data_IF_692818970508
#
_entry.id   IF_692818970508
#
_cell.length_a   1.000
_cell.length_b   1.000
_cell.length_c   1.000
_cell.angle_alpha   90.00
_cell.angle_beta   90.00
_cell.angle_gamma   90.00
#
_symmetry.space_group_name_H-M   'P 1'
#
loop_
_entity.id
_entity.type
_entity.pdbx_description
1 polymer ?
#
# COMPACT_ATOMS: atom_id res chain seq x y z
N UNK A 1 -20.73 -16.20 9.36
CA UNK A 1 -19.52 -16.57 9.13
C UNK A 1 -19.08 -15.46 9.93
N UNK A 2 -18.08 -16.19 10.80
CA UNK A 2 -17.29 -14.91 11.74
C UNK A 2 -15.77 -15.45 11.91
N UNK A 3 -15.23 -15.22 10.88
CA UNK A 3 -14.04 -15.14 10.16
C UNK A 3 -13.29 -13.73 9.41
N UNK A 4 -12.52 -13.50 9.60
CA UNK A 4 -12.30 -12.12 8.39
C UNK A 4 -11.75 -12.74 7.22
N UNK A 5 -12.27 -11.82 6.34
CA UNK A 5 -12.71 -12.21 4.52
C UNK A 5 -11.46 -11.15 3.43
N UNK A 6 -10.19 -11.45 3.05
CA UNK A 6 -9.58 -10.50 2.31
C UNK A 6 -9.81 -11.00 1.18
N UNK A 7 -10.05 -9.74 0.26
CA UNK A 7 -10.67 -9.53 -1.38
C UNK A 7 -8.83 -8.73 -1.52
N UNK A 8 -8.51 -8.82 -2.93
CA UNK A 8 -7.75 -8.07 -3.56
C UNK A 8 -8.49 -7.56 -4.75
N UNK A 9 -8.60 -6.23 -5.17
CA UNK A 9 -8.84 -5.41 -5.78
C UNK A 9 -7.74 -4.70 -6.89
N UNK A 10 -8.49 -4.46 -8.41
CA UNK A 10 -7.56 -3.24 -9.07
C UNK A 10 -7.82 -1.73 -8.92
N UNK A 11 -6.84 -1.17 -8.68
CA UNK A 11 -6.90 0.52 -9.22
C UNK A 11 -7.54 0.58 -10.73
N UNK A 12 -8.36 1.77 -10.43
CA UNK A 12 -8.51 2.71 -12.15
C UNK A 12 -7.14 3.14 -12.11
N UNK A 13 -7.00 2.84 -13.65
CA UNK A 13 -5.56 3.37 -14.37
C UNK A 13 -5.92 4.93 -14.28
N UNK A 14 -6.53 5.78 -13.80
CA UNK A 14 -6.39 6.70 -13.68
C UNK A 14 -5.41 7.91 -12.52
N UNK A 15 -4.93 6.39 -11.69
CA UNK A 15 -3.99 6.66 -11.15
C UNK A 15 -2.61 7.25 -11.15
N UNK A 16 -2.19 6.35 -12.41
CA UNK A 16 -1.19 6.80 -13.19
C UNK A 16 -1.15 7.98 -13.88
N UNK A 17 -2.49 9.04 -14.11
CA UNK A 17 -2.54 10.28 -15.07
C UNK A 17 -2.15 11.20 -13.71
N UNK A 18 -2.29 10.99 -12.42
CA UNK A 18 -2.16 12.26 -11.82
C UNK A 18 -0.73 12.07 -11.33
N UNK A 19 -0.30 13.76 -11.09
CA UNK A 19 1.10 14.25 -10.79
C UNK A 19 1.48 12.68 -9.43
N UNK A 20 0.36 13.03 -8.19
CA UNK A 20 0.94 12.21 -7.20
C UNK A 20 -0.18 11.02 -7.09
N UNK A 21 0.94 9.86 -7.84
CA UNK A 21 0.68 8.60 -7.94
C UNK A 21 0.22 7.48 -7.01
N UNK A 22 -0.31 8.08 -5.83
CA UNK A 22 -0.19 7.37 -4.60
C UNK A 22 -1.82 7.09 -4.44
N UNK A 23 -2.10 5.92 -4.32
CA UNK A 23 -3.77 5.17 -4.03
C UNK A 23 -4.53 6.14 -3.13
N UNK A 24 -5.89 6.16 -3.64
CA UNK A 24 -6.41 6.76 -3.17
C UNK A 24 -8.29 6.01 -2.91
N UNK A 25 -9.09 5.98 -2.03
CA UNK A 25 -10.23 5.22 -2.08
C UNK A 25 -10.71 5.93 -2.86
N UNK A 26 -10.77 6.40 -3.68
CA UNK A 26 -12.03 6.77 -4.82
C UNK A 26 -11.28 5.81 -6.05
N UNK A 27 -9.77 5.42 -5.91
CA UNK A 27 -9.34 4.68 -7.11
C UNK A 27 -10.14 2.91 -7.16
N UNK A 28 -10.67 2.85 -5.97
CA UNK A 28 -11.60 1.74 -5.85
C UNK A 28 -13.07 1.90 -6.43
N UNK A 29 -13.22 2.83 -6.70
CA UNK A 29 -14.67 3.36 -7.85
C UNK A 29 -14.96 2.17 -8.42
N UNK A 30 -14.28 1.80 -9.36
CA UNK A 30 -14.70 0.77 -10.28
C UNK A 30 -15.13 -0.55 -9.79
N UNK A 31 -14.50 -0.68 -8.54
CA UNK A 31 -14.55 -2.20 -7.89
C UNK A 31 -15.47 -2.37 -6.96
N UNK A 32 -17.62 -1.49 -7.04
CA UNK A 32 -18.03 -1.59 -6.60
C UNK A 32 -18.00 -0.88 -5.47
N UNK A 33 -19.16 -1.76 -4.34
CA UNK A 33 -18.91 -1.36 -2.75
C UNK A 33 -17.78 -1.35 -2.12
N UNK A 34 -16.59 -2.20 -2.19
CA UNK A 34 -15.87 -1.78 -1.66
C UNK A 34 -15.10 -1.07 -0.81
N UNK A 35 -14.94 0.16 -1.56
CA UNK A 35 -14.96 1.45 -0.80
C UNK A 35 -16.04 1.39 0.59
N UNK A 36 -17.28 1.49 0.38
CA UNK A 36 -17.61 1.52 1.69
C UNK A 36 -17.99 0.10 2.42
N UNK A 37 -18.08 -0.86 2.07
CA UNK A 37 -18.58 -2.15 2.86
C UNK A 37 -16.92 -2.42 3.62
N UNK A 38 -16.02 -2.56 2.91
CA UNK A 38 -14.86 -2.73 3.57
C UNK A 38 -14.56 -2.45 5.07
N UNK A 39 -13.97 -3.14 5.78
CA UNK A 39 -13.64 -2.21 7.21
C UNK A 39 -12.55 -2.08 7.30
N UNK A 40 -11.21 -2.28 6.32
CA UNK A 40 -10.28 -1.85 6.58
C UNK A 40 -9.82 -1.82 4.89
N UNK A 41 -9.04 -1.09 4.62
CA UNK A 41 -8.59 -0.83 3.07
C UNK A 41 -7.24 -0.54 3.29
N UNK A 42 -6.29 -1.19 2.76
CA UNK A 42 -5.01 -1.29 2.42
C UNK A 42 -4.30 -0.90 0.52
N UNK A 43 -3.76 -0.39 0.53
CA UNK A 43 -2.99 -0.31 -0.50
C UNK A 43 -1.25 -0.24 -0.40
N UNK A 44 -0.95 -0.87 -2.02
CA UNK A 44 0.69 -1.18 -1.85
C UNK A 44 0.63 -0.51 -2.68
N UNK A 45 1.98 0.40 -2.16
CA UNK A 45 2.65 1.54 -3.18
C UNK A 45 3.81 1.74 -3.12
N UNK A 46 4.27 1.75 -4.74
CA UNK A 46 6.07 0.95 -5.02
C UNK A 46 6.36 2.05 -6.15
N UNK A 47 6.43 3.34 -5.74
CA UNK A 47 6.88 4.27 -6.66
C UNK A 47 8.43 4.32 -7.92
N UNK A 48 9.22 3.97 -6.79
CA UNK A 48 10.71 3.29 -7.42
C UNK A 48 10.82 2.34 -8.53
N UNK A 49 9.90 1.32 -7.84
CA UNK A 49 9.79 -0.46 -8.48
C UNK A 49 10.16 -0.25 -10.07
N UNK A 50 9.90 0.73 -10.49
CA UNK A 50 10.24 0.55 -12.18
C UNK A 50 11.79 1.04 -12.44
N UNK A 51 12.52 2.42 -11.59
CA UNK A 51 13.27 3.03 -11.72
C UNK A 51 14.54 1.63 -11.41
N UNK A 52 15.78 1.45 -12.22
CA UNK A 52 16.39 0.65 -11.80
C UNK A 52 17.54 0.75 -11.08
N UNK A 53 17.69 1.75 -11.23
CA UNK A 53 19.36 2.62 -10.03
C UNK A 53 18.51 3.07 -8.94
N UNK A 54 16.97 3.05 -8.21
CA UNK A 54 16.78 4.07 -7.37
C UNK A 54 17.31 2.93 -6.00
N UNK A 55 17.60 3.27 -5.03
CA UNK A 55 17.94 3.06 -4.01
C UNK A 55 16.91 2.83 -3.22
N UNK A 56 15.97 2.87 -3.08
CA UNK A 56 14.34 2.86 -2.63
C UNK A 56 13.42 1.50 -4.10
N UNK A 57 14.07 0.79 -5.13
CA UNK A 57 13.15 0.43 -5.84
C UNK A 57 12.93 -0.65 -5.04
N UNK A 58 13.23 -1.70 -4.05
CA UNK A 58 12.78 -2.68 -2.94
C UNK A 58 12.14 -1.83 -2.20
N UNK A 59 11.87 -1.25 -1.65
CA UNK A 59 11.23 -0.57 -0.63
C UNK A 59 9.44 -0.40 -1.06
N UNK A 60 8.18 -0.81 -0.49
CA UNK A 60 7.50 -0.57 -0.53
C UNK A 60 6.57 0.52 0.96
N UNK A 61 5.64 0.64 0.35
CA UNK A 61 4.32 1.22 1.53
C UNK A 61 3.08 0.63 1.48
N UNK A 62 2.71 0.37 2.87
CA UNK A 62 1.27 -0.06 3.17
C UNK A 62 0.75 0.88 3.43
N UNK A 63 -0.02 1.57 3.04
CA UNK A 63 -1.18 2.67 3.13
C UNK A 63 -2.46 1.86 3.74
N UNK A 64 -2.57 2.15 4.75
CA UNK A 64 -4.08 2.11 5.98
C UNK A 64 -4.68 2.92 5.24
N UNK A 65 -5.51 2.83 4.02
CA UNK A 65 -6.50 4.04 3.32
C UNK A 65 -7.75 4.21 4.27
N UNK A 66 -8.20 2.77 5.06
CA UNK A 66 -9.58 3.35 5.81
C UNK A 66 -9.50 2.30 6.68
N UNK A 67 -9.73 2.80 8.29
CA UNK A 67 -9.78 1.68 9.16
C UNK A 67 -11.18 1.76 10.20
N UNK A 68 -11.98 1.04 9.84
CA UNK A 68 -13.68 1.56 10.76
C UNK A 68 -13.49 1.66 12.30
N UNK A 69 -12.39 1.03 13.01
CA UNK A 69 -12.28 0.32 14.30
C UNK A 69 -10.82 1.00 14.71
N UNK A 70 -9.94 1.83 14.22
CA UNK A 70 -8.81 2.46 14.54
C UNK A 70 -8.36 3.47 14.20
N UNK A 71 -6.61 4.03 13.64
CA UNK A 71 -6.03 4.76 12.50
C UNK A 71 -5.94 4.48 11.61
N UNK A 72 -5.85 5.20 10.61
CA UNK A 72 -5.07 5.16 9.25
C UNK A 72 -3.94 5.05 9.33
N UNK A 73 -2.84 5.24 8.33
CA UNK A 73 -1.36 5.12 8.37
C UNK A 73 -0.96 5.51 6.98
N UNK A 74 -0.20 6.49 6.77
CA UNK A 74 0.04 7.04 5.30
C UNK A 74 0.56 6.36 4.77
N UNK A 75 1.79 5.69 5.36
CA UNK A 75 2.62 4.70 4.52
C UNK A 75 3.34 4.00 5.88
N UNK A 76 2.93 2.48 5.67
CA UNK A 76 4.47 2.15 6.59
C UNK A 76 5.32 1.10 5.67
N UNK A 77 6.26 1.14 5.96
CA UNK A 77 7.89 0.89 5.19
C UNK A 77 7.46 -0.27 4.80
N UNK A 78 7.79 -1.04 4.09
CA UNK A 78 8.44 -2.49 3.60
C UNK A 78 9.54 -2.96 2.55
N UNK A 79 10.36 -3.99 3.12
CA UNK A 79 11.15 -4.12 2.36
C UNK A 79 10.27 -5.22 1.24
N UNK A 80 10.52 -4.98 0.14
CA UNK A 80 10.18 -6.01 -0.98
C UNK A 80 10.97 -7.25 -1.58
N UNK A 81 11.56 -7.94 -1.25
CA UNK A 81 12.29 -9.31 -2.00
C UNK A 81 11.79 -9.49 -3.23
N UNK A 82 12.15 -9.39 -4.31
CA UNK A 82 11.59 -9.48 -5.80
C UNK A 82 11.76 -10.72 -6.02
N UNK A 83 13.23 -12.03 -5.71
CA UNK A 83 13.27 -13.16 -6.01
C UNK A 83 12.47 -14.08 -4.59
N UNK A 84 11.74 -13.51 -4.28
CA UNK A 84 10.97 -14.67 -3.15
C UNK A 84 9.39 -13.69 -2.45
N UNK A 85 9.21 -12.84 -3.96
CA UNK A 85 7.76 -12.62 -3.52
C UNK A 85 7.37 -12.19 -2.32
N UNK A 86 8.68 -11.48 -1.42
CA UNK A 86 8.07 -11.54 0.13
C UNK A 86 8.22 -9.54 0.67
N UNK A 87 7.26 -9.51 1.61
CA UNK A 87 7.23 -8.48 2.19
C UNK A 87 8.16 -8.37 3.74
N UNK A 88 9.05 -8.06 3.95
CA UNK A 88 9.72 -7.85 5.33
C UNK A 88 9.31 -6.16 5.82
N UNK A 89 9.73 -6.52 7.01
CA UNK A 89 9.61 -5.35 8.38
C UNK A 89 11.13 -4.25 7.47
N UNK A 90 11.24 -3.24 7.06
CA UNK A 90 11.80 -2.18 6.57
C UNK A 90 12.39 -1.66 7.70
N UNK A 91 13.97 -2.78 8.16
CA UNK A 91 14.43 -2.87 9.74
C UNK A 91 14.36 -1.29 10.04
N UNK A 92 13.51 -0.99 10.93
CA UNK A 92 14.19 0.39 11.40
C UNK A 92 15.74 0.61 11.81
N UNK A 93 16.19 0.82 10.44
CA UNK A 93 17.68 1.07 11.19
C UNK A 93 17.48 2.26 12.18
N UNK A 94 18.02 1.72 13.65
CA UNK A 94 17.94 2.67 14.80
C UNK A 94 18.95 3.92 14.05
N UNK A 95 18.10 4.97 14.16
CA UNK A 95 18.64 6.23 13.45
C UNK A 95 19.94 6.47 14.54
N UNK A 96 21.07 6.89 14.89
CA UNK A 96 22.27 6.89 15.63
C UNK A 96 21.73 7.67 16.77
N UNK A 97 21.69 7.35 17.84
CA UNK A 97 20.90 7.90 19.16
C UNK A 97 21.56 9.68 18.91
N UNK A 98 20.78 10.43 18.79
CA UNK A 98 21.31 11.58 18.98
C UNK A 98 19.78 12.71 19.84
#
# INVERSE_FOLDING_TARGET
LNVPVLAAAQLSRAVEQRTDKRPVLSDLRESGSLEQDADIVMFIHRPDAMEKDSPRANMAEIIVAKHRNGPTHPGIELFFRSNLARFENATTVPGPNR
#
